data_IF_350469930914
#
_entry.id   IF_350469930914
#
_cell.length_a   1.000
_cell.length_b   1.000
_cell.length_c   1.000
_cell.angle_alpha   90.00
_cell.angle_beta   90.00
_cell.angle_gamma   90.00
#
_symmetry.space_group_name_H-M   'P 1'
#
loop_
_entity.id
_entity.type
_entity.pdbx_description
1 polymer ?
#
# COMPACT_ATOMS: atom_id res chain seq x y z
N UNK A 1 -14.10 -20.73 14.65
CA UNK A 1 -15.01 -19.70 14.15
C UNK A 1 -15.37 -19.12 14.76
N UNK A 2 -16.31 -19.27 16.01
CA UNK A 2 -16.85 -18.04 16.86
C UNK A 2 -16.04 -17.24 17.42
N UNK A 3 -14.76 -17.48 17.90
CA UNK A 3 -13.50 -16.68 18.50
C UNK A 3 -12.90 -15.76 17.19
N UNK A 4 -12.75 -16.34 15.89
CA UNK A 4 -12.72 -15.81 14.95
C UNK A 4 -13.30 -14.90 14.13
N UNK A 5 -14.44 -15.39 13.94
CA UNK A 5 -15.86 -14.15 14.00
C UNK A 5 -15.76 -12.96 15.25
N UNK A 6 -15.83 -12.88 16.01
CA UNK A 6 -15.56 -11.98 17.31
C UNK A 6 -14.48 -10.91 16.42
N UNK A 7 -13.29 -11.45 16.48
CA UNK A 7 -12.12 -10.77 15.90
C UNK A 7 -12.29 -10.33 14.81
N UNK A 8 -12.68 -10.66 13.88
CA UNK A 8 -13.31 -10.00 12.41
C UNK A 8 -13.95 -8.93 12.60
N UNK A 9 -15.13 -9.19 13.40
CA UNK A 9 -16.11 -8.02 13.84
C UNK A 9 -15.12 -7.35 14.97
N UNK A 10 -14.29 -6.95 15.60
CA UNK A 10 -14.26 -6.26 16.47
C UNK A 10 -12.86 -5.27 15.37
N UNK A 11 -12.51 -5.87 14.65
CA UNK A 11 -11.03 -5.12 13.50
C UNK A 11 -12.21 -4.90 12.48
N UNK A 12 -13.16 -5.09 12.23
CA UNK A 12 -14.05 -3.58 11.28
C UNK A 12 -14.64 -2.55 12.11
N UNK A 13 -14.88 -2.89 13.42
CA UNK A 13 -15.19 -2.05 14.17
C UNK A 13 -14.18 -0.89 14.34
N UNK A 14 -12.66 -1.66 14.38
CA UNK A 14 -11.28 -0.55 14.48
C UNK A 14 -11.37 0.26 13.64
N UNK A 15 -11.61 -0.44 12.37
CA UNK A 15 -11.36 -0.05 10.89
C UNK A 15 -12.47 1.37 10.53
N UNK A 16 -13.56 1.17 10.93
CA UNK A 16 -14.70 2.50 11.05
C UNK A 16 -14.44 3.26 12.18
N UNK A 17 -13.76 2.91 13.07
CA UNK A 17 -13.56 4.30 13.57
C UNK A 17 -11.65 4.81 13.59
N UNK A 18 -11.20 4.29 12.86
CA UNK A 18 -10.43 4.61 12.35
C UNK A 18 -10.06 5.90 11.30
N UNK A 19 -10.93 4.91 10.15
CA UNK A 19 -11.63 6.27 9.26
C UNK A 19 -12.28 7.67 9.94
N UNK A 20 -13.17 7.33 10.91
CA UNK A 20 -14.03 7.90 11.37
C UNK A 20 -12.77 9.45 11.85
N UNK A 21 -12.00 8.95 12.95
CA UNK A 21 -10.69 9.80 13.21
C UNK A 21 -10.49 10.30 12.24
N UNK A 22 -9.81 9.66 11.20
CA UNK A 22 -9.14 10.28 9.89
C UNK A 22 -9.80 11.42 9.69
N UNK A 23 -11.41 11.65 9.00
CA UNK A 23 -11.91 12.44 8.64
C UNK A 23 -12.40 13.50 9.70
N UNK A 24 -12.41 13.06 11.19
CA UNK A 24 -12.62 14.52 12.01
C UNK A 24 -11.48 15.38 11.89
N UNK A 25 -10.39 14.88 11.39
CA UNK A 25 -8.98 15.38 11.61
C UNK A 25 -8.49 15.49 10.44
N UNK A 26 -9.17 15.77 8.77
CA UNK A 26 -8.80 15.99 7.82
C UNK A 26 -7.80 15.53 7.59
N UNK A 27 -7.19 14.27 7.72
CA UNK A 27 -6.29 13.16 7.15
C UNK A 27 -7.38 12.22 5.58
N UNK A 28 -6.84 12.75 4.69
CA UNK A 28 -7.47 12.11 3.49
C UNK A 28 -6.66 11.11 3.00
N UNK A 29 -5.97 10.05 3.43
CA UNK A 29 -5.88 8.88 3.24
C UNK A 29 -5.03 8.14 4.58
N UNK A 30 -5.90 6.98 4.41
CA UNK A 30 -5.71 5.77 4.94
C UNK A 30 -5.27 4.38 4.79
N UNK A 31 -4.36 3.48 5.08
CA UNK A 31 -4.01 2.87 4.60
C UNK A 31 -4.73 0.76 5.47
N UNK A 32 -4.98 0.00 4.94
CA UNK A 32 -5.89 -0.38 5.65
C UNK A 32 -5.04 -1.56 6.09
N UNK A 33 -5.00 -2.13 7.60
CA UNK A 33 -4.10 -3.06 7.94
C UNK A 33 -4.13 -4.20 7.19
N UNK A 34 -3.24 -5.30 7.18
CA UNK A 34 -3.50 -6.50 6.41
C UNK A 34 -4.10 -7.76 7.80
N UNK A 35 -4.38 -7.40 8.87
CA UNK A 35 -4.63 -8.39 9.38
C UNK A 35 -6.44 -7.77 9.68
N UNK A 36 -7.07 -7.37 8.76
CA UNK A 36 -8.54 -6.89 9.29
C UNK A 36 -9.45 -8.37 9.34
N UNK A 37 -9.02 -8.95 8.39
CA UNK A 37 -9.86 -10.25 8.16
C UNK A 37 -8.84 -11.45 8.54
N UNK A 38 -8.30 -12.05 9.67
CA UNK A 38 -7.18 -12.91 9.86
C UNK A 38 -7.50 -14.42 9.60
N UNK A 39 -7.06 -14.99 8.76
CA UNK A 39 -7.04 -16.00 8.21
C UNK A 39 -7.85 -16.83 7.00
N UNK A 40 -8.31 -15.62 6.61
CA UNK A 40 -8.88 -15.37 5.08
C UNK A 40 -8.52 -16.06 4.08
N UNK A 41 -7.59 -15.83 3.55
CA UNK A 41 -6.80 -16.16 2.79
C UNK A 41 -5.72 -17.59 3.06
N UNK A 42 -6.11 -18.04 4.28
CA UNK A 42 -5.36 -19.22 4.92
C UNK A 42 -5.86 -20.69 3.49
N UNK A 43 -5.04 -21.32 3.21
CA UNK A 43 -5.45 -22.36 2.05
C UNK A 43 -6.25 -23.51 2.98
N UNK A 44 -6.01 -24.04 4.30
CA UNK A 44 -6.54 -24.95 4.95
C UNK A 44 -8.15 -24.19 5.36
N UNK A 45 -8.23 -23.23 5.41
CA UNK A 45 -9.47 -22.49 6.21
C UNK A 45 -10.20 -22.24 5.19
N UNK A 46 -11.44 -22.97 4.61
CA UNK A 46 -11.65 -22.28 3.12
C UNK A 46 -13.52 -21.48 3.49
N UNK A 47 -13.32 -20.55 3.89
CA UNK A 47 -14.62 -20.04 4.57
C UNK A 47 -14.60 -18.54 4.11
N UNK A 48 -15.91 -18.24 4.10
CA UNK A 48 -16.86 -16.64 3.40
C UNK A 48 -17.09 -15.76 4.77
N UNK A 49 -16.97 -14.64 4.22
CA UNK A 49 -17.19 -13.98 6.06
C UNK A 49 -18.74 -13.72 5.70
N UNK A 50 -19.33 -14.52 5.02
CA UNK A 50 -21.04 -14.65 5.06
C UNK A 50 -21.22 -15.57 5.86
N UNK A 51 -20.74 -16.76 6.36
CA UNK A 51 -20.28 -17.74 6.94
C UNK A 51 -19.99 -17.78 8.42
N UNK A 52 -19.70 -16.74 8.33
CA UNK A 52 -18.95 -16.40 10.44
C UNK A 52 -20.27 -16.16 11.12
N UNK A 53 -20.27 -16.25 12.17
CA UNK A 53 -21.61 -16.22 13.60
C UNK A 53 -21.99 -15.08 13.55
N UNK A 54 -20.67 -13.75 13.41
CA UNK A 54 -21.43 -12.11 13.56
C UNK A 54 -21.47 -11.30 12.13
N UNK A 55 -22.14 -12.31 10.72
CA UNK A 55 -21.41 -12.08 9.50
C UNK A 55 -22.68 -10.68 9.32
N UNK A 56 -24.05 -10.65 9.70
CA UNK A 56 -24.90 -9.63 9.86
C UNK A 56 -24.15 -8.40 10.64
N UNK A 57 -23.45 -8.67 11.85
CA UNK A 57 -23.33 -7.15 11.99
C UNK A 57 -21.77 -6.51 11.29
N UNK A 58 -21.07 -7.29 10.75
CA UNK A 58 -20.21 -7.30 9.88
C UNK A 58 -20.20 -6.48 9.23
N UNK A 59 -21.69 -6.91 8.13
CA UNK A 59 -21.61 -6.37 6.69
C UNK A 59 -22.30 -5.21 7.11
N UNK A 60 -22.91 -4.70 8.48
CA UNK A 60 -23.41 -3.34 8.75
C UNK A 60 -22.44 -2.60 9.08
N UNK A 61 -21.21 -2.80 9.57
CA UNK A 61 -20.12 -1.92 9.67
C UNK A 61 -19.16 -2.04 8.54
N UNK A 62 -19.41 -2.71 7.69
CA UNK A 62 -18.76 -2.37 6.16
C UNK A 62 -19.85 -1.49 5.19
N UNK A 63 -20.90 -1.57 5.42
CA UNK A 63 -22.01 -0.56 4.71
C UNK A 63 -21.37 1.18 5.39
N UNK A 64 -21.33 0.93 7.15
CA UNK A 64 -20.97 2.35 7.49
C UNK A 64 -19.65 2.68 7.22
N UNK A 65 -18.62 1.71 6.77
CA UNK A 65 -17.34 2.00 6.33
C UNK A 65 -17.32 2.38 4.92
N UNK A 66 -18.10 2.15 4.13
CA UNK A 66 -18.39 2.21 2.83
C UNK A 66 -19.10 4.28 2.82
N UNK A 67 -19.97 4.43 3.72
CA UNK A 67 -20.62 5.76 3.48
C UNK A 67 -19.99 6.31 3.90
N UNK A 68 -18.81 6.03 4.83
CA UNK A 68 -17.55 7.03 5.31
C UNK A 68 -16.86 7.47 4.36
N UNK A 69 -16.37 6.53 3.69
CA UNK A 69 -15.26 6.46 2.11
C UNK A 69 -16.27 7.56 1.40
N UNK A 70 -17.58 7.02 1.20
CA UNK A 70 -18.00 8.03 -0.10
C UNK A 70 -18.30 9.36 0.76
N UNK A 71 -18.85 9.92 1.53
CA UNK A 71 -18.96 11.06 2.00
C UNK A 71 -17.34 11.98 2.18
N UNK A 72 -16.38 11.38 2.79
CA UNK A 72 -15.48 11.89 3.07
C UNK A 72 -14.74 12.33 2.25
N UNK A 73 -14.08 10.89 1.21
CA UNK A 73 -13.62 11.03 -0.38
C UNK A 73 -12.54 10.42 0.47
N UNK A 74 -12.20 10.26 1.40
CA UNK A 74 -10.84 9.41 1.81
C UNK A 74 -10.33 8.40 1.03
N UNK A 75 -8.83 8.39 0.55
CA UNK A 75 -8.52 7.47 -0.10
C UNK A 75 -8.04 6.32 0.67
N UNK A 76 -8.38 5.13 0.39
CA UNK A 76 -7.45 3.71 0.92
C UNK A 76 -6.67 2.96 -0.11
N UNK A 77 -5.94 3.04 0.43
CA UNK A 77 -4.80 2.02 0.41
C UNK A 77 -4.37 0.62 1.05
N UNK A 78 -3.33 0.11 0.47
CA UNK A 78 -2.93 -1.33 1.21
C UNK A 78 -1.52 -1.62 0.76
N UNK A 79 -0.77 -1.85 1.77
CA UNK A 79 0.45 -2.42 1.54
C UNK A 79 0.75 -4.37 2.51
N UNK A 80 0.40 -5.09 1.34
CA UNK A 80 0.10 -6.39 1.93
C UNK A 80 1.51 -6.69 2.67
N UNK A 81 1.66 -7.86 3.33
CA UNK A 81 2.80 -8.44 3.99
C UNK A 81 4.33 -8.71 3.76
N UNK A 82 5.69 -8.31 4.17
CA UNK A 82 6.94 -9.00 3.62
C UNK A 82 6.80 -10.15 2.74
N UNK A 83 5.85 -11.32 3.08
CA UNK A 83 5.67 -12.24 2.41
C UNK A 83 5.46 -12.40 0.84
N UNK A 84 4.68 -11.79 0.34
CA UNK A 84 4.00 -11.62 -1.08
C UNK A 84 5.32 -11.45 -1.54
N UNK A 85 5.04 -12.58 -2.45
CA UNK A 85 6.82 -12.92 -3.44
C UNK A 85 6.07 -13.39 -4.74
N UNK A 86 6.35 -12.45 -6.13
CA UNK A 86 5.95 -13.51 -7.30
C UNK A 86 7.20 -13.84 -8.25
N UNK A 87 8.33 -13.47 -7.14
CA UNK A 87 9.77 -14.08 -8.05
C UNK A 87 10.01 -15.45 -7.45
N UNK A 88 9.08 -15.98 -5.87
CA UNK A 88 9.71 -17.19 -5.27
C UNK A 88 10.34 -18.29 -5.90
N UNK A 89 10.87 -19.24 -5.85
CA UNK A 89 11.16 -20.54 -6.19
C UNK A 89 9.99 -21.70 -5.71
N UNK A 90 9.20 -20.97 -4.76
CA UNK A 90 8.59 -22.06 -4.33
C UNK A 90 7.00 -21.61 -4.86
N UNK A 91 6.40 -22.43 -5.69
CA UNK A 91 5.23 -22.42 -6.24
C UNK A 91 3.82 -22.12 -5.15
N UNK A 92 4.29 -22.70 -3.74
CA UNK A 92 3.14 -22.36 -2.69
C UNK A 92 3.33 -21.06 -2.30
N UNK A 93 4.29 -20.16 -2.10
CA UNK A 93 4.82 -19.01 -1.91
C UNK A 93 3.91 -18.05 -2.74
N UNK A 94 4.00 -18.28 -3.99
CA UNK A 94 3.52 -18.24 -5.15
C UNK A 94 2.07 -17.64 -4.99
N UNK A 95 1.48 -18.77 -4.61
CA UNK A 95 0.17 -19.49 -4.15
C UNK A 95 -0.81 -18.92 -3.10
N UNK A 96 0.07 -18.67 -2.09
CA UNK A 96 -0.27 -18.10 -0.64
C UNK A 96 -0.28 -16.47 -0.86
N UNK A 97 0.90 -15.90 -2.20
CA UNK A 97 0.54 -13.96 -2.17
C UNK A 97 -0.38 -13.92 -2.99
N UNK A 98 -0.62 -14.88 -4.26
CA UNK A 98 -1.88 -14.39 -4.66
C UNK A 98 -3.52 -14.25 -3.68
N UNK A 99 -3.46 -15.53 -3.12
CA UNK A 99 -4.70 -15.22 -2.30
C UNK A 99 -4.59 -14.15 -1.12
N UNK A 100 -3.25 -13.80 -0.87
CA UNK A 100 -3.21 -12.65 -0.04
C UNK A 100 -3.56 -11.20 -0.30
N UNK A 101 -3.49 -11.46 -1.72
CA UNK A 101 -3.64 -10.18 -2.25
C UNK A 101 -4.93 -10.04 -3.00
N UNK A 102 -5.80 -11.09 -3.21
CA UNK A 102 -6.97 -11.31 -3.42
C UNK A 102 -8.17 -10.93 -2.54
N UNK A 103 -7.42 -11.09 -0.99
CA UNK A 103 -7.92 -10.89 0.12
C UNK A 103 -8.09 -9.14 0.11
N UNK A 104 -6.82 -8.69 0.32
CA UNK A 104 -6.85 -6.96 0.32
C UNK A 104 -7.95 -6.42 -1.17
N UNK A 105 -8.11 -7.06 -2.32
CA UNK A 105 -8.44 -6.44 -3.30
C UNK A 105 -10.44 -7.15 -3.04
N UNK A 106 -10.89 -8.03 -2.59
CA UNK A 106 -12.17 -8.18 -1.74
C UNK A 106 -12.34 -7.46 -0.51
N UNK A 107 -11.69 -6.53 0.05
CA UNK A 107 -11.73 -5.73 1.20
C UNK A 107 -11.82 -4.49 0.48
N UNK A 108 -11.32 -3.98 -0.84
CA UNK A 108 -11.39 -2.72 -1.57
C UNK A 108 -12.66 -2.72 -1.83
N UNK A 109 -13.45 -4.32 -2.85
CA UNK A 109 -14.20 -4.07 -3.27
C UNK A 109 -15.61 -3.84 -2.00
N UNK A 110 -15.31 -4.47 -1.44
CA UNK A 110 -16.79 -4.59 0.16
C UNK A 110 -16.59 -3.36 0.38
N UNK A 111 -15.68 -2.48 0.23
CA UNK A 111 -15.78 -1.06 0.94
C UNK A 111 -16.14 -0.25 -0.19
N UNK A 112 -16.31 -0.54 -1.55
CA UNK A 112 -16.80 0.09 -2.52
C UNK A 112 -15.69 1.24 -2.89
N UNK A 113 -14.16 0.98 -3.03
CA UNK A 113 -13.51 1.49 -3.38
C UNK A 113 -13.19 1.85 -4.67
N UNK A 114 -12.59 2.79 -5.38
CA UNK A 114 -12.53 2.66 -6.72
C UNK A 114 -11.30 1.57 -7.39
N UNK A 115 -11.99 1.07 -8.60
CA UNK A 115 -11.18 -0.23 -9.14
C UNK A 115 -9.98 0.28 -9.90
N UNK A 116 -9.32 1.40 -9.47
CA UNK A 116 -7.94 1.81 -10.23
C UNK A 116 -6.96 1.79 -8.93
N UNK A 117 -6.09 3.03 -9.46
CA UNK A 117 -4.87 3.19 -9.25
C UNK A 117 -5.40 4.44 -7.59
N UNK A 118 -6.26 5.14 -7.88
CA UNK A 118 -6.89 5.96 -6.59
C UNK A 118 -6.76 5.26 -5.20
N UNK A 119 -6.87 3.22 -5.18
CA UNK A 119 -6.92 2.60 -4.60
C UNK A 119 -5.44 1.67 -4.52
N UNK A 120 -4.42 2.07 -4.19
CA UNK A 120 -3.55 1.77 -4.41
C UNK A 120 -3.66 -0.01 -3.72
N UNK A 121 -2.45 -0.70 -4.24
CA UNK A 121 -2.25 -1.83 -3.53
C UNK A 121 -0.45 -2.32 -3.69
N UNK A 122 -0.10 -1.67 -2.84
CA UNK A 122 1.42 -1.60 -3.19
C UNK A 122 2.38 -2.68 -2.26
N UNK A 123 3.23 -2.97 -3.62
CA UNK A 123 4.00 -4.00 -3.32
C UNK A 123 5.59 -3.99 -3.59
N UNK A 124 6.41 -4.78 -2.92
CA UNK A 124 8.19 -4.47 -3.33
C UNK A 124 8.35 -5.86 -3.88
N UNK A 125 9.26 -5.70 -4.78
CA UNK A 125 10.10 -7.37 -5.17
C UNK A 125 11.10 -7.46 -4.84
N UNK A 126 11.15 -8.53 -3.77
CA UNK A 126 11.77 -9.11 -2.42
C UNK A 126 13.28 -9.65 -2.82
N UNK A 127 13.06 -10.11 -4.34
CA UNK A 127 14.40 -10.98 -4.68
C UNK A 127 15.24 -9.96 -5.53
N UNK A 128 16.42 -10.15 -5.23
CA UNK A 128 17.53 -9.19 -5.95
C UNK A 128 18.47 -10.50 -7.03
N UNK A 129 18.52 -9.95 -8.01
CA UNK A 129 19.27 -10.39 -9.27
C UNK A 129 19.25 -10.01 -10.54
N UNK A 130 19.19 -11.45 -11.80
CA UNK A 130 18.83 -10.69 -13.12
C UNK A 130 17.56 -10.19 -13.20
N UNK A 131 17.60 -9.08 -13.86
CA UNK A 131 16.23 -7.61 -13.49
C UNK A 131 15.36 -8.04 -14.77
N UNK A 132 16.20 -8.78 -16.00
CA UNK A 132 15.25 -9.25 -16.87
C UNK A 132 14.10 -10.93 -16.35
N UNK A 133 15.24 -11.60 -15.72
CA UNK A 133 14.51 -12.80 -15.22
C UNK A 133 13.74 -12.91 -14.43
N UNK A 134 13.85 -11.96 -13.57
CA UNK A 134 12.79 -11.67 -11.93
C UNK A 134 11.78 -10.97 -12.87
N UNK A 135 11.93 -9.87 -13.64
CA UNK A 135 10.80 -9.47 -14.52
C UNK A 135 9.79 -10.31 -15.17
N UNK A 136 10.55 -11.45 -16.00
CA UNK A 136 9.74 -12.35 -16.74
C UNK A 136 9.10 -12.97 -15.91
N UNK A 137 9.65 -13.86 -14.57
CA UNK A 137 8.78 -14.78 -13.49
C UNK A 137 7.60 -13.88 -12.76
N UNK A 138 7.77 -12.70 -12.15
CA UNK A 138 6.93 -11.53 -11.57
C UNK A 138 5.78 -11.28 -12.90
N UNK A 139 5.86 -11.27 -14.02
CA UNK A 139 4.94 -11.07 -14.75
C UNK A 139 4.14 -12.28 -15.51
N UNK A 140 4.75 -13.44 -15.11
CA UNK A 140 4.07 -14.94 -15.39
C UNK A 140 2.85 -14.85 -14.40
N UNK A 141 3.36 -14.24 -13.03
CA UNK A 141 2.40 -14.56 -12.25
C UNK A 141 1.49 -13.47 -11.56
N UNK A 142 1.90 -12.27 -12.31
CA UNK A 142 1.06 -11.24 -12.41
C UNK A 142 -0.06 -11.49 -13.47
N UNK A 143 0.33 -12.08 -14.37
CA UNK A 143 -0.92 -12.46 -15.32
C UNK A 143 -1.79 -13.13 -15.16
N UNK A 144 -2.00 -14.23 -13.77
CA UNK A 144 -2.34 -14.97 -13.17
C UNK A 144 -3.48 -14.13 -11.57
N UNK A 145 -3.31 -13.66 -11.97
CA UNK A 145 -4.23 -12.41 -10.24
C UNK A 145 -5.49 -11.47 -11.25
N UNK A 146 -6.41 -11.70 -10.27
CA UNK A 146 -7.76 -11.15 -10.43
C UNK A 146 -7.58 -9.99 -11.10
N UNK A 147 -8.05 -9.19 -11.83
CA UNK A 147 -8.78 -8.11 -12.15
C UNK A 147 -8.93 -7.16 -11.55
N UNK A 148 -9.25 -7.32 -10.09
CA UNK A 148 -9.56 -6.70 -9.27
C UNK A 148 -8.25 -6.59 -8.17
N UNK A 149 -7.03 -7.04 -8.29
CA UNK A 149 -6.16 -6.55 -7.89
C UNK A 149 -4.83 -5.96 -9.07
N UNK A 150 -5.13 -6.63 -10.29
CA UNK A 150 -3.90 -5.81 -11.43
C UNK A 150 -4.55 -4.58 -11.52
N UNK A 151 -5.95 -4.05 -11.89
CA UNK A 151 -6.65 -2.37 -11.73
C UNK A 151 -5.95 -1.94 -11.06
N UNK A 152 -5.27 -2.03 -9.24
CA UNK A 152 -4.76 -1.63 -8.08
C UNK A 152 -3.15 -1.89 -8.17
N UNK A 153 -2.94 -2.42 -8.60
CA UNK A 153 -1.44 -3.31 -8.27
C UNK A 153 -0.31 -2.14 -8.74
N UNK A 154 0.86 -1.50 -7.95
CA UNK A 154 2.29 -0.62 -7.98
C UNK A 154 3.24 -1.46 -7.17
N UNK A 155 4.10 -0.75 -7.95
CA UNK A 155 5.42 -1.13 -7.74
C UNK A 155 5.99 -0.20 -6.20
N UNK A 156 6.45 -0.64 -5.41
CA UNK A 156 7.42 0.14 -4.83
C UNK A 156 9.04 -0.20 -4.69
N UNK A 157 9.65 1.47 -4.88
CA UNK A 157 11.07 1.08 -4.56
C UNK A 157 11.51 0.17 -3.12
N UNK A 158 12.43 -0.42 -3.23
CA UNK A 158 13.18 -1.73 -2.75
C UNK A 158 14.04 -0.70 -1.30
N UNK A 159 14.07 -0.86 -0.27
CA UNK A 159 14.95 -0.58 0.83
C UNK A 159 16.09 -0.95 1.01
N UNK A 160 16.39 -2.24 -0.03
CA UNK A 160 17.94 -2.44 -0.06
C UNK A 160 18.85 -1.84 -1.02
N UNK A 161 20.18 -1.09 0.05
CA UNK A 161 21.14 -0.57 -0.53
C UNK A 161 21.79 -0.72 -2.27
N UNK A 162 22.12 -2.13 -2.47
CA UNK A 162 22.74 -2.97 -3.38
C UNK A 162 21.36 -3.87 -4.31
N UNK A 163 19.82 -3.36 -4.09
CA UNK A 163 18.76 -3.79 -4.37
C UNK A 163 18.93 -3.85 -6.05
N UNK A 164 18.39 -5.06 -6.52
CA UNK A 164 18.13 -4.63 -8.30
C UNK A 164 17.03 -3.33 -8.75
N UNK A 165 16.51 -3.70 -7.58
CA UNK A 165 15.14 -2.51 -7.86
C UNK A 165 14.36 -1.39 -7.68
N UNK A 166 15.51 -0.46 -7.89
CA UNK A 166 15.79 1.04 -7.89
C UNK A 166 14.28 1.39 -8.95
N UNK A 167 14.10 3.01 -8.46
CA UNK A 167 13.16 3.26 -9.67
C UNK A 167 13.34 3.20 -10.94
N UNK A 168 14.31 3.32 -11.35
CA UNK A 168 15.21 3.26 -12.65
C UNK A 168 14.62 2.14 -13.58
N UNK A 169 14.97 0.90 -12.88
CA UNK A 169 14.37 -0.40 -12.86
C UNK A 169 13.42 -0.70 -13.30
N UNK A 170 12.76 -0.47 -12.00
CA UNK A 170 11.26 -0.90 -11.75
C UNK A 170 10.38 0.02 -13.67
N UNK A 171 10.58 1.04 -13.80
CA UNK A 171 10.21 1.95 -14.49
C UNK A 171 10.70 1.19 -16.26
N UNK A 172 11.66 0.70 -16.31
CA UNK A 172 12.27 0.22 -17.17
C UNK A 172 11.76 -1.48 -17.69
N UNK A 173 11.39 -1.85 -16.36
CA UNK A 173 11.15 -3.55 -16.36
C UNK A 173 9.43 -3.62 -16.29
N UNK A 174 8.61 -3.04 -15.25
CA UNK A 174 7.71 -2.73 -15.44
C UNK A 174 6.50 -2.00 -16.16
N UNK A 175 6.98 -0.38 -15.44
CA UNK A 175 5.96 0.11 -16.66
C UNK A 175 5.80 0.42 -17.99
N UNK A 176 7.18 0.54 -18.39
CA UNK A 176 7.67 0.80 -19.82
C UNK A 176 7.40 -0.31 -20.61
N UNK A 177 6.99 -1.65 -19.85
CA UNK A 177 6.74 -3.38 -20.82
C UNK A 177 5.20 -3.56 -20.54
N UNK A 178 5.05 -3.12 -19.40
CA UNK A 178 3.12 -3.33 -18.59
C UNK A 178 2.26 -2.61 -18.50
N UNK A 179 2.73 -1.27 -18.24
CA UNK A 179 1.85 0.09 -17.94
C UNK A 179 1.19 0.21 -15.84
N UNK A 180 2.63 -0.82 -15.24
CA UNK A 180 2.43 -1.32 -13.88
C UNK A 180 2.95 0.28 -13.07
N UNK A 181 2.00 0.88 -12.46
CA UNK A 181 2.75 2.17 -11.90
C UNK A 181 4.04 2.30 -10.61
N UNK A 182 4.46 3.26 -10.50
CA UNK A 182 6.07 3.16 -9.53
C UNK A 182 5.17 3.70 -8.42
N UNK A 183 5.59 3.55 -7.07
CA UNK A 183 5.08 4.07 -5.78
C UNK A 183 6.63 4.84 -5.87
N UNK A 184 6.94 6.26 -5.30
CA UNK A 184 8.27 6.88 -4.89
C UNK A 184 8.09 6.54 -3.23
N UNK A 185 9.00 6.33 -2.62
CA UNK A 185 8.87 6.12 -0.91
C UNK A 185 10.40 7.00 -0.83
N UNK A 186 10.27 8.04 0.13
CA UNK A 186 11.58 9.12 0.23
C UNK A 186 12.94 8.30 0.64
N UNK A 187 12.44 7.38 1.72
CA UNK A 187 13.36 6.86 2.81
C UNK A 187 13.92 5.33 1.98
N UNK A 188 13.09 4.74 1.03
CA UNK A 188 13.86 3.96 0.33
C UNK A 188 14.48 3.80 -0.93
N UNK A 189 14.36 5.34 -2.12
CA UNK A 189 14.94 6.11 -2.28
C UNK A 189 16.26 6.39 -1.71
N UNK A 190 16.50 6.91 -0.72
CA UNK A 190 17.40 7.36 0.11
C UNK A 190 18.51 6.35 0.28
N UNK A 191 18.33 5.10 0.26
CA UNK A 191 18.61 3.57 0.70
C UNK A 191 19.53 3.20 -0.66
N UNK A 192 18.43 3.22 -1.81
CA UNK A 192 18.84 2.83 -3.40
C UNK A 192 18.36 3.68 -4.61
N UNK A 193 18.96 4.70 -4.85
CA UNK A 193 19.32 5.56 -5.67
C UNK A 193 19.38 5.80 -6.90
N UNK A 194 19.97 4.15 -7.56
CA UNK A 194 19.91 3.74 -9.03
C UNK A 194 20.55 4.84 -9.61
N UNK A 195 21.70 5.86 -9.36
CA UNK A 195 22.01 7.00 -10.10
C UNK A 195 21.06 7.83 -10.27
N UNK A 196 19.94 8.23 -9.46
CA UNK A 196 19.27 9.08 -9.63
C UNK A 196 19.17 10.08 -8.17
N UNK A 197 18.83 11.30 -8.76
CA UNK A 197 18.46 12.18 -7.55
C UNK A 197 16.95 12.21 -7.23
N UNK A 198 16.93 12.42 -6.07
CA UNK A 198 15.46 12.18 -5.53
C UNK A 198 14.50 13.26 -6.05
N UNK A 199 14.88 14.41 -6.59
CA UNK A 199 13.95 15.03 -7.35
C UNK A 199 14.12 13.89 -9.19
N UNK A 200 14.75 13.76 -9.40
CA UNK A 200 14.96 13.08 -10.96
C UNK A 200 13.74 11.54 -10.59
N UNK A 201 14.07 10.70 -9.66
CA UNK A 201 13.56 9.51 -9.16
C UNK A 201 11.70 9.81 -8.82
N UNK A 202 11.35 11.18 -8.22
CA UNK A 202 10.38 11.22 -8.05
C UNK A 202 9.36 12.44 -9.09
N UNK A 203 10.20 12.33 -10.20
CA UNK A 203 9.45 12.84 -11.42
C UNK A 203 8.88 11.27 -12.58
N UNK A 204 10.19 10.84 -12.49
CA UNK A 204 10.06 9.66 -13.25
C UNK A 204 8.80 8.46 -12.30
N UNK A 205 8.94 8.39 -11.68
CA UNK A 205 7.72 7.58 -10.69
C UNK A 205 6.28 8.46 -10.91
N UNK A 206 6.38 9.99 -10.81
CA UNK A 206 4.88 10.60 -10.81
C UNK A 206 4.79 10.18 -12.42
N UNK A 207 5.37 10.52 -13.50
CA UNK A 207 4.79 10.08 -14.72
C UNK A 207 4.43 9.02 -14.92
N UNK A 208 4.42 7.71 -14.51
CA UNK A 208 3.40 6.46 -14.71
C UNK A 208 2.48 5.88 -14.05
N UNK A 209 2.00 7.34 -13.26
CA UNK A 209 0.55 7.05 -12.59
C UNK A 209 -0.43 7.78 -13.76
N UNK A 210 -1.85 7.56 -13.95
CA UNK A 210 -2.54 7.66 -14.72
C UNK A 210 -3.73 8.57 -13.92
N UNK A 211 -3.76 7.95 -12.61
CA UNK A 211 -4.34 9.23 -11.94
C UNK A 211 -3.55 9.89 -10.48
N UNK A 212 -3.73 10.84 -9.94
CA UNK A 212 -2.75 11.62 -8.45
C UNK A 212 -2.46 10.27 -7.84
N UNK A 213 -0.84 10.43 -8.01
CA UNK A 213 -0.27 9.34 -7.15
C UNK A 213 -0.34 9.63 -5.72
N UNK A 214 -0.65 8.58 -4.49
CA UNK A 214 -0.25 8.30 -3.27
C UNK A 214 1.46 7.33 -3.08
N UNK A 215 2.23 8.61 -2.66
CA UNK A 215 3.50 7.95 -2.72
C UNK A 215 3.83 7.64 -1.45
N UNK A 216 4.89 7.27 -0.64
CA UNK A 216 5.10 7.07 0.39
C UNK A 216 6.04 8.23 0.79
N UNK A 217 5.81 8.72 2.58
CA UNK A 217 6.81 9.24 2.87
C UNK A 217 7.11 8.73 4.01
N UNK A 218 8.56 8.76 4.27
CA UNK A 218 9.38 7.77 5.59
C UNK A 218 10.50 8.25 5.49
N UNK A 219 11.02 8.65 7.00
CA UNK A 219 13.18 8.86 7.21
C UNK A 219 13.12 8.15 8.07
N UNK A 220 14.68 7.91 7.90
CA UNK A 220 15.51 6.88 8.34
C UNK A 220 16.05 7.29 9.68
N UNK A 221 16.20 6.63 10.49
CA UNK A 221 16.95 6.91 11.45
C UNK A 221 18.81 6.30 11.64
N UNK A 222 19.41 7.77 11.13
CA UNK A 222 20.90 7.38 11.40
C UNK A 222 21.54 6.45 9.88
N UNK A 223 20.51 7.07 8.56
CA UNK A 223 21.16 6.55 7.31
C UNK A 223 20.64 5.05 7.11
N UNK A 224 19.18 4.56 8.39
CA UNK A 224 18.97 2.58 8.88
C UNK A 224 18.04 2.85 8.26
N UNK A 225 16.93 1.27 7.65
CA UNK A 225 15.91 1.44 7.25
C UNK A 225 14.49 1.73 8.35
N UNK A 226 15.24 1.84 9.44
CA UNK A 226 14.19 1.53 10.74
C UNK A 226 13.55 3.58 10.41
N UNK A 227 12.39 3.28 10.21
CA UNK A 227 11.75 4.43 10.01
C UNK A 227 11.66 5.41 11.70
N UNK A 228 11.73 6.63 11.27
CA UNK A 228 11.81 7.79 12.31
C UNK A 228 10.41 7.34 13.11
N UNK A 229 10.15 7.98 14.57
CA UNK A 229 9.17 7.89 15.19
C UNK A 229 8.08 9.19 14.54
N UNK A 230 8.72 10.54 14.29
CA UNK A 230 8.71 11.66 14.18
C UNK A 230 8.91 12.01 12.76
N UNK A 231 8.31 13.44 11.96
CA UNK A 231 8.89 13.89 11.10
C UNK A 231 10.19 14.84 11.10
N UNK A 232 11.08 14.93 11.08
CA UNK A 232 12.07 15.12 11.14
C UNK A 232 12.17 17.02 9.73
N UNK A 233 11.67 16.72 8.63
CA UNK A 233 11.31 17.42 7.57
C UNK A 233 10.12 17.11 7.03
N UNK A 234 9.32 18.32 5.75
CA UNK A 234 7.97 18.11 4.98
C UNK A 234 8.55 17.60 4.04
N UNK A 235 7.81 16.17 4.01
CA UNK A 235 7.78 15.85 2.60
C UNK A 235 7.99 17.13 1.30
N UNK A 236 9.16 16.23 -0.13
CA UNK A 236 9.07 17.45 -0.79
C UNK A 236 8.30 16.40 -1.98
N UNK A 237 7.22 17.35 -2.61
CA UNK A 237 6.60 17.19 -4.03
C UNK A 237 6.80 17.37 -4.94
N UNK A 238 8.33 18.58 -5.23
CA UNK A 238 8.83 18.72 -6.44
C UNK A 238 7.75 19.31 -7.52
N UNK A 239 7.11 20.05 -6.99
CA UNK A 239 6.29 20.99 -7.85
C UNK A 239 4.93 19.98 -7.79
N UNK A 240 4.57 19.21 -7.96
CA UNK A 240 3.84 17.86 -8.04
C UNK A 240 2.61 17.68 -7.32
N UNK A 241 1.66 18.07 -8.03
CA UNK A 241 -0.08 17.18 -7.05
C UNK A 241 0.13 15.85 -6.66
N UNK A 242 0.43 15.54 -6.04
CA UNK A 242 0.83 14.08 -4.66
C UNK A 242 -0.52 14.18 -3.72
N UNK A 243 -0.87 12.90 -3.62
CA UNK A 243 -1.02 12.40 -1.77
C UNK A 243 0.31 12.20 -1.44
N UNK A 244 0.57 12.03 0.08
CA UNK A 244 1.22 11.20 0.89
C UNK A 244 0.78 10.15 1.64
N UNK A 245 1.13 8.60 1.56
CA UNK A 245 1.10 7.74 2.94
C UNK A 245 2.15 7.88 3.66
N UNK A 246 1.90 8.43 5.00
CA UNK A 246 3.04 8.85 5.92
C UNK A 246 3.27 7.82 6.85
N UNK A 247 4.70 7.29 6.68
CA UNK A 247 5.11 6.05 7.06
C UNK A 247 5.78 6.19 8.51
N UNK A 248 5.32 7.15 9.26
CA UNK A 248 6.23 7.29 10.59
C UNK A 248 5.63 6.64 11.69
N UNK A 249 6.26 5.93 12.61
CA UNK A 249 5.89 5.25 13.46
C UNK A 249 4.58 5.92 14.67
N UNK A 250 4.90 7.63 14.76
CA UNK A 250 3.91 8.06 15.38
C UNK A 250 2.52 8.51 14.82
N UNK A 251 2.01 7.66 13.71
CA UNK A 251 0.92 7.68 12.81
C UNK A 251 0.55 9.40 12.65
N UNK A 252 -1.05 9.08 13.16
CA UNK A 252 -1.09 10.62 12.88
C UNK A 252 -1.13 11.36 14.12
N UNK A 253 -0.37 11.66 14.81
CA UNK A 253 0.47 12.13 15.44
C UNK A 253 1.94 13.07 14.59
N UNK A 254 2.34 11.72 13.76
CA UNK A 254 3.24 12.59 12.96
C UNK A 254 2.40 13.46 12.28
N UNK A 255 1.61 12.88 11.80
CA UNK A 255 0.56 13.79 10.59
C UNK A 255 0.60 15.23 11.08
N UNK A 256 0.30 15.08 12.54
CA UNK A 256 -0.27 16.61 13.16
C UNK A 256 1.05 17.31 12.96
N UNK A 257 2.26 16.67 13.81
CA UNK A 257 3.49 17.94 13.21
C UNK A 257 3.70 18.14 11.76
N UNK A 258 3.55 17.45 11.05
CA UNK A 258 3.16 18.06 9.56
C UNK A 258 2.74 18.78 9.16
N UNK A 259 1.26 18.74 9.60
CA UNK A 259 0.58 20.09 9.55
C UNK A 259 1.21 21.41 10.04
N UNK A 260 1.63 21.26 11.42
CA UNK A 260 2.46 22.59 12.20
C UNK A 260 3.34 23.08 11.47
N UNK A 261 4.06 22.41 10.75
CA UNK A 261 5.31 22.66 9.82
C UNK A 261 4.95 24.00 8.39
N UNK A 262 3.41 23.14 7.80
CA UNK A 262 2.96 23.72 7.16
C UNK A 262 2.66 25.17 7.06
N UNK A 263 1.95 25.33 8.22
CA UNK A 263 1.27 26.32 9.02
C UNK A 263 2.70 27.26 9.23
N UNK A 264 3.35 26.82 9.54
CA UNK A 264 4.93 27.98 10.03
C UNK A 264 5.43 28.76 8.79
N UNK A 265 4.84 27.67 7.30
CA UNK A 265 5.57 28.12 6.08
C UNK A 265 4.89 28.90 5.46
N UNK A 266 3.92 29.05 5.64
CA UNK A 266 3.15 29.94 5.14
C UNK A 266 2.43 31.72 5.55
N UNK A 267 3.25 31.67 6.87
CA UNK A 267 2.89 33.01 7.48
C UNK A 267 4.22 33.41 7.23
#
# INVERSE_FOLDING_TARGET
>A
MKVLSKRILNNFNITLKTITHCNENQIGAYRLSSEITPLLSHPDLNFDLTELNDAEEIFSIIDKIKNQIKTSGIRISAHPPEFVSFTSQKEEVINNSIRDLNEHALLFDLFDCPKDYRSPLNIHIRQDGDPEELSQKFISVYNRLNPSVKDRLVLEVNDNKNGTWSIKNLIKYFYERHGIPITFDSLHQSLLHGDQSDEEAFNDAYRTWPTKPLFHYSEGIDGSRKHADMPLNHPKNFGQNVDFDIELKSKDLAIFKLKEFAKSISN
#
